data_IF_823225062344
#
_entry.id   IF_823225062344
#
_cell.length_a   1.000
_cell.length_b   1.000
_cell.length_c   1.000
_cell.angle_alpha   90.00
_cell.angle_beta   90.00
_cell.angle_gamma   90.00
#
_symmetry.space_group_name_H-M   'P 1'
#
loop_
_entity.id
_entity.type
_entity.pdbx_description
1 polymer ?
#
# COMPACT_ATOMS: atom_id res chain seq x y z
N UNK A 1 -57.87 8.84 -36.79
CA UNK A 1 -57.78 7.24 -37.39
C UNK A 1 -56.98 5.67 -36.52
N UNK A 2 -57.29 5.82 -35.66
CA UNK A 2 -57.14 3.81 -35.39
C UNK A 2 -55.93 3.58 -35.36
N UNK A 3 -55.60 3.50 -34.16
CA UNK A 3 -55.98 2.12 -33.53
C UNK A 3 -55.43 0.75 -33.89
N UNK A 4 -54.37 0.10 -33.49
CA UNK A 4 -54.60 -1.27 -32.74
C UNK A 4 -53.47 -1.61 -31.66
N UNK A 5 -54.01 -1.68 -30.54
CA UNK A 5 -53.08 -2.48 -29.40
C UNK A 5 -53.45 -4.21 -29.65
N UNK A 6 -51.67 -4.46 -29.27
CA UNK A 6 -51.66 -5.95 -29.52
C UNK A 6 -51.47 -6.40 -28.21
N UNK A 7 -51.78 -6.26 -27.22
CA UNK A 7 -51.34 -6.98 -25.99
C UNK A 7 -51.42 -8.75 -26.28
N UNK A 8 -50.26 -9.45 -25.81
CA UNK A 8 -49.92 -11.08 -25.62
C UNK A 8 -49.27 -11.26 -24.06
N UNK A 9 -50.40 -11.68 -23.75
CA UNK A 9 -50.49 -12.38 -22.32
C UNK A 9 -50.58 -13.79 -22.74
N UNK A 10 -49.13 -14.83 -22.14
CA UNK A 10 -48.60 -15.96 -21.88
C UNK A 10 -47.77 -16.13 -20.91
N UNK A 11 -48.45 -16.43 -19.41
CA UNK A 11 -49.06 -17.92 -19.57
C UNK A 11 -48.24 -18.29 -18.56
N UNK A 12 -48.51 -18.25 -17.30
CA UNK A 12 -47.80 -19.31 -16.15
C UNK A 12 -47.88 -20.52 -16.33
N UNK A 13 -46.87 -21.73 -16.06
CA UNK A 13 -46.94 -22.51 -15.73
C UNK A 13 -45.53 -23.40 -14.72
N UNK A 14 -46.38 -23.35 -13.39
CA UNK A 14 -45.66 -24.06 -12.39
C UNK A 14 -45.60 -25.68 -12.64
N UNK A 15 -44.39 -26.28 -12.82
CA UNK A 15 -44.02 -27.49 -12.36
C UNK A 15 -43.57 -27.55 -11.19
N UNK A 16 -44.59 -28.23 -9.69
CA UNK A 16 -43.83 -28.83 -8.58
C UNK A 16 -43.60 -29.74 -9.09
N UNK A 17 -42.36 -31.01 -8.49
CA UNK A 17 -42.21 -32.05 -8.21
C UNK A 17 -41.92 -32.13 -6.75
N UNK A 18 -42.05 -33.32 -5.98
CA UNK A 18 -41.33 -33.26 -4.75
C UNK A 18 -40.16 -34.03 -4.12
N UNK A 19 -39.34 -33.52 -3.10
CA UNK A 19 -38.43 -34.87 -2.60
C UNK A 19 -37.50 -35.25 -2.80
N UNK A 20 -36.43 -35.38 -1.88
CA UNK A 20 -35.35 -35.40 -1.85
C UNK A 20 -34.19 -34.72 -0.94
N UNK A 21 -34.67 -35.62 0.80
CA UNK A 21 -33.45 -35.19 1.40
C UNK A 21 -32.44 -36.06 1.29
N UNK A 22 -30.58 -35.69 0.70
CA UNK A 22 -29.69 -35.64 1.31
C UNK A 22 -28.45 -34.54 2.24
N UNK A 23 -29.09 -35.15 2.83
CA UNK A 23 -27.69 -34.46 3.95
C UNK A 23 -26.52 -34.02 3.21
N UNK A 24 -26.39 -32.46 3.41
CA UNK A 24 -25.08 -32.36 2.91
C UNK A 24 -23.79 -31.81 4.11
N UNK A 25 -23.17 -32.40 4.13
CA UNK A 25 -22.03 -32.57 4.72
C UNK A 25 -21.08 -31.08 4.65
N UNK A 26 -21.24 -30.46 5.85
CA UNK A 26 -20.96 -29.35 6.35
C UNK A 26 -19.07 -29.58 6.02
N UNK A 27 -18.74 -29.25 5.32
CA UNK A 27 -17.35 -29.34 4.89
C UNK A 27 -16.61 -27.95 5.84
N UNK A 28 -16.05 -28.10 7.09
CA UNK A 28 -15.74 -26.98 7.86
C UNK A 28 -13.89 -26.48 7.26
N UNK A 29 -13.46 -25.34 6.02
CA UNK A 29 -12.73 -24.78 5.91
C UNK A 29 -11.60 -25.37 7.04
N UNK A 30 -10.67 -25.77 7.63
CA UNK A 30 -9.83 -26.09 8.23
C UNK A 30 -8.77 -24.39 8.57
N UNK A 31 -8.53 -23.96 9.57
CA UNK A 31 -8.03 -22.70 10.20
C UNK A 31 -6.48 -22.66 9.56
N UNK A 32 -6.15 -21.97 8.05
CA UNK A 32 -4.70 -21.95 8.21
C UNK A 32 -3.54 -21.68 8.71
N UNK A 33 -3.10 -23.08 9.35
CA UNK A 33 -2.23 -22.78 10.13
C UNK A 33 -1.12 -21.63 10.12
N UNK A 34 -0.92 -21.14 10.89
CA UNK A 34 0.12 -19.68 11.37
C UNK A 34 1.60 -20.45 10.69
N UNK A 35 2.43 -20.19 9.63
CA UNK A 35 3.58 -20.47 9.67
C UNK A 35 4.29 -19.82 10.71
N UNK A 36 4.95 -21.08 11.66
CA UNK A 36 5.96 -21.00 12.30
C UNK A 36 6.90 -20.12 11.63
N UNK A 37 7.90 -19.52 13.04
CA UNK A 37 9.14 -18.31 12.30
C UNK A 37 10.37 -19.55 11.98
N UNK A 38 10.54 -19.23 11.59
CA UNK A 38 12.06 -19.90 10.74
C UNK A 38 12.70 -19.57 11.81
N UNK A 39 13.53 -20.37 12.35
CA UNK A 39 15.02 -19.95 13.28
C UNK A 39 15.92 -19.74 12.71
N UNK A 40 16.64 -18.60 13.10
CA UNK A 40 17.38 -17.80 12.64
C UNK A 40 18.87 -18.80 13.08
N UNK A 41 19.42 -19.14 11.63
CA UNK A 41 20.71 -19.70 11.68
C UNK A 41 21.81 -18.62 11.57
N UNK A 42 22.82 -18.20 12.18
CA UNK A 42 23.50 -17.60 12.42
C UNK A 42 24.44 -17.25 11.43
N UNK A 43 23.86 -15.81 10.69
CA UNK A 43 24.83 -15.80 9.24
C UNK A 43 26.29 -16.19 9.76
N UNK A 44 27.47 -16.39 9.09
CA UNK A 44 28.62 -16.12 8.54
C UNK A 44 28.85 -14.82 8.42
N UNK A 45 30.21 -14.38 8.99
CA UNK A 45 30.17 -12.97 8.52
C UNK A 45 30.90 -12.62 7.24
N UNK A 46 29.82 -11.82 6.90
CA UNK A 46 30.42 -11.51 5.31
C UNK A 46 31.99 -10.89 4.84
N UNK A 47 32.76 -10.84 3.78
CA UNK A 47 33.31 -10.65 3.55
C UNK A 47 33.41 -9.02 3.35
N UNK A 48 34.65 -8.18 4.13
CA UNK A 48 34.70 -6.95 4.29
C UNK A 48 34.46 -6.14 2.60
N UNK A 49 33.38 -5.59 2.75
CA UNK A 49 32.72 -4.42 1.93
C UNK A 49 33.72 -3.97 0.71
N UNK A 50 33.85 -4.06 0.04
CA UNK A 50 34.36 -3.36 -1.48
C UNK A 50 34.16 -2.15 -1.06
N UNK A 51 34.48 -1.17 -1.05
CA UNK A 51 34.10 0.61 -1.16
C UNK A 51 32.82 0.62 -2.28
N UNK A 52 31.73 1.53 -2.10
CA UNK A 52 30.44 1.00 -2.79
C UNK A 52 31.13 2.47 -4.09
N UNK A 53 31.39 2.08 -5.43
CA UNK A 53 31.80 2.89 -6.19
C UNK A 53 30.70 4.33 -6.35
N UNK A 54 30.52 5.64 -5.67
CA UNK A 54 30.13 6.32 -5.68
C UNK A 54 29.83 7.09 -7.37
N UNK A 55 28.92 7.01 -7.92
CA UNK A 55 28.33 6.86 -9.26
C UNK A 55 26.90 7.64 -8.60
N UNK A 56 26.53 8.13 -8.00
CA UNK A 56 25.55 8.59 -7.62
C UNK A 56 25.46 9.80 -8.18
N UNK A 57 24.46 10.18 -9.07
CA UNK A 57 23.92 11.39 -9.81
C UNK A 57 23.23 12.37 -8.04
N UNK A 58 24.35 13.15 -7.58
CA UNK A 58 23.31 13.79 -6.71
C UNK A 58 22.45 14.89 -7.32
N UNK A 59 21.00 14.91 -6.75
CA UNK A 59 19.85 15.84 -6.91
C UNK A 59 20.67 17.11 -6.80
N UNK A 60 19.88 17.88 -8.10
CA UNK A 60 20.05 19.05 -7.52
C UNK A 60 19.04 19.60 -6.71
N UNK A 61 19.80 21.23 -5.95
CA UNK A 61 18.54 21.48 -5.23
C UNK A 61 17.18 22.01 -5.35
N UNK A 62 16.97 22.28 -7.11
CA UNK A 62 15.61 21.82 -7.35
C UNK A 62 14.88 21.02 -7.33
N UNK A 63 15.47 19.63 -7.82
CA UNK A 63 15.25 18.68 -7.69
C UNK A 63 14.80 18.28 -6.55
N UNK A 64 15.67 18.60 -5.13
CA UNK A 64 15.40 17.82 -4.19
C UNK A 64 14.11 18.76 -3.35
N UNK A 65 13.83 19.99 -3.81
CA UNK A 65 12.78 21.18 -2.87
C UNK A 65 11.46 20.42 -4.06
N UNK A 66 11.42 19.85 -5.09
CA UNK A 66 10.40 19.23 -5.78
C UNK A 66 10.14 17.87 -5.00
N UNK A 67 10.85 17.07 -4.51
CA UNK A 67 10.77 16.10 -3.67
C UNK A 67 10.00 16.29 -2.36
N UNK A 68 10.31 17.57 -1.88
CA UNK A 68 9.65 18.49 -0.36
C UNK A 68 8.03 18.21 -0.67
N UNK A 69 7.75 18.74 -2.04
CA UNK A 69 6.97 19.35 -2.00
C UNK A 69 5.97 17.88 -2.68
N UNK A 70 6.50 17.36 -2.99
CA UNK A 70 6.05 15.76 -3.51
C UNK A 70 5.42 14.97 -1.98
N UNK A 71 6.32 14.97 -1.06
CA UNK A 71 6.10 14.49 0.34
C UNK A 71 5.58 15.20 0.99
N UNK A 72 4.81 16.40 1.18
CA UNK A 72 3.75 17.35 1.78
C UNK A 72 2.86 16.61 0.78
N UNK A 73 2.41 16.90 -0.45
CA UNK A 73 1.54 16.15 -1.14
C UNK A 73 0.78 14.95 -0.76
N UNK A 74 1.27 14.13 -0.51
CA UNK A 74 1.39 12.52 -0.28
C UNK A 74 1.00 12.31 1.50
N UNK A 75 1.40 13.57 2.56
CA UNK A 75 0.90 13.67 3.81
C UNK A 75 -0.73 14.10 3.50
N UNK A 76 -0.74 15.32 3.33
CA UNK A 76 -1.85 15.81 2.97
C UNK A 76 -3.11 15.35 2.21
N UNK A 77 -2.86 14.22 1.28
CA UNK A 77 -3.71 13.42 0.50
C UNK A 77 -3.91 12.51 2.05
N UNK A 78 -3.45 11.66 2.60
CA UNK A 78 -3.03 10.85 3.31
C UNK A 78 -4.15 11.19 4.43
N UNK A 79 -4.22 12.66 4.68
CA UNK A 79 -4.92 12.89 6.02
C UNK A 79 -6.17 13.20 5.66
N UNK A 80 -6.46 14.06 4.10
CA UNK A 80 -7.97 13.99 3.91
C UNK A 80 -8.47 12.89 3.73
N UNK A 81 -8.04 11.48 3.20
CA UNK A 81 -8.03 10.00 3.55
C UNK A 81 -8.84 9.75 4.89
N UNK A 82 -7.62 10.24 5.92
CA UNK A 82 -7.88 9.71 6.94
C UNK A 82 -9.53 10.53 7.57
N UNK A 83 -9.70 11.96 7.08
CA UNK A 83 -10.87 13.02 7.54
C UNK A 83 -12.21 11.86 7.05
N UNK A 84 -12.33 11.94 5.50
CA UNK A 84 -13.35 10.36 4.97
C UNK A 84 -14.10 9.74 6.14
N UNK A 85 -12.79 9.24 6.85
CA UNK A 85 -13.20 7.69 7.83
C UNK A 85 -13.33 8.25 9.12
N UNK A 86 -13.40 9.24 9.44
CA UNK A 86 -13.77 10.41 10.90
C UNK A 86 -12.21 10.09 11.29
N UNK A 87 -11.25 10.09 10.95
CA UNK A 87 -10.37 9.70 11.73
C UNK A 87 -9.34 11.14 11.61
N UNK A 88 -9.23 11.38 12.94
CA UNK A 88 -7.69 12.63 13.44
C UNK A 88 -6.14 12.58 12.46
N UNK A 89 -5.97 13.93 11.84
CA UNK A 89 -4.77 13.67 11.18
C UNK A 89 -3.81 13.55 12.04
N UNK A 90 -2.80 12.79 10.75
CA UNK A 90 -1.53 12.61 11.37
C UNK A 90 -0.24 13.88 11.54
N UNK A 91 0.64 13.84 12.75
CA UNK A 91 1.36 14.98 12.13
C UNK A 91 2.39 14.68 11.71
N UNK A 92 3.09 15.41 11.26
CA UNK A 92 3.95 15.21 10.45
C UNK A 92 5.49 15.13 11.33
N UNK A 93 6.28 13.94 11.67
CA UNK A 93 7.48 13.76 12.22
C UNK A 93 8.83 13.66 11.36
N UNK A 94 9.90 14.53 12.15
CA UNK A 94 10.66 14.70 10.82
C UNK A 94 11.94 13.37 11.22
N UNK A 95 11.49 13.10 12.60
CA UNK A 95 12.42 11.48 12.70
C UNK A 95 12.47 10.77 11.57
N UNK A 96 10.43 10.49 11.13
CA UNK A 96 10.22 9.75 10.46
C UNK A 96 10.58 10.32 9.33
N UNK A 97 10.62 11.06 8.53
CA UNK A 97 10.93 11.67 7.27
C UNK A 97 12.78 11.42 7.09
N UNK A 98 13.46 11.47 7.79
CA UNK A 98 14.86 11.41 7.83
C UNK A 98 14.98 9.64 7.86
N UNK A 99 13.84 9.26 8.18
CA UNK A 99 13.73 7.67 7.87
C UNK A 99 13.47 7.22 6.80
N UNK A 100 12.19 7.76 6.29
CA UNK A 100 11.98 7.04 4.99
C UNK A 100 12.74 7.48 4.23
N UNK A 101 13.14 8.92 4.23
CA UNK A 101 14.57 8.66 2.84
C UNK A 101 15.70 8.26 3.02
N UNK A 102 16.40 7.69 4.20
CA UNK A 102 16.78 7.09 4.23
C UNK A 102 16.82 5.72 3.82
N UNK A 103 15.58 5.01 4.10
CA UNK A 103 15.46 3.72 3.60
C UNK A 103 14.37 3.64 1.98
N UNK A 104 14.43 4.72 1.40
CA UNK A 104 13.77 5.00 -0.11
C UNK A 104 15.40 5.10 -0.60
N UNK A 105 16.04 5.62 -0.44
CA UNK A 105 17.43 5.40 -0.84
C UNK A 105 18.47 4.10 -0.95
N UNK A 106 18.08 3.39 0.00
CA UNK A 106 18.88 1.95 0.58
C UNK A 106 18.13 1.23 -0.74
N UNK A 107 16.81 1.16 -0.60
CA UNK A 107 15.44 0.75 -1.73
C UNK A 107 16.16 1.19 -2.71
N UNK A 108 16.67 2.22 -3.66
CA UNK A 108 16.44 2.93 -4.74
C UNK A 108 17.86 2.03 -5.12
N UNK A 109 19.35 2.10 -4.25
CA UNK A 109 20.44 1.49 -4.17
C UNK A 109 20.60 0.03 -4.35
N UNK A 110 19.67 -0.50 -3.93
CA UNK A 110 19.32 -1.58 -4.46
C UNK A 110 18.60 -2.29 -5.22
N UNK A 111 18.34 -1.66 -5.75
CA UNK A 111 17.07 -1.95 -6.96
C UNK A 111 15.80 -2.77 -5.83
N UNK A 112 14.98 -2.89 -4.69
CA UNK A 112 14.96 -3.51 -3.77
C UNK A 112 13.83 -2.82 -3.31
N UNK A 113 12.38 -3.40 -3.62
CA UNK A 113 11.13 -2.98 -2.62
C UNK A 113 10.73 -3.74 -1.37
N UNK A 114 11.69 -3.78 -0.62
CA UNK A 114 11.81 -4.36 0.91
C UNK A 114 11.02 -3.22 1.96
N UNK A 115 10.69 -4.03 2.45
CA UNK A 115 10.10 -3.30 4.26
C UNK A 115 11.29 -3.12 4.81
N UNK A 116 11.47 -1.78 5.88
CA UNK A 116 12.43 -1.80 7.05
C UNK A 116 11.69 -2.48 7.75
N UNK A 117 12.94 -2.46 8.99
CA UNK A 117 11.99 -3.37 10.33
C UNK A 117 12.10 -2.30 11.08
N UNK A 118 11.07 -2.75 11.99
CA UNK A 118 10.90 -1.97 13.64
C UNK A 118 10.07 -1.01 13.21
N UNK A 119 9.48 -0.20 11.88
CA UNK A 119 8.36 0.67 11.88
C UNK A 119 7.62 0.53 10.98
N UNK A 120 6.08 0.38 11.34
CA UNK A 120 4.79 0.17 10.44
C UNK A 120 5.05 1.13 9.42
N UNK A 121 4.77 0.70 8.02
CA UNK A 121 5.11 1.12 6.84
C UNK A 121 4.43 0.87 5.81
N UNK A 122 4.05 1.76 4.22
CA UNK A 122 3.51 1.68 2.92
C UNK A 122 4.83 1.61 2.48
N UNK A 123 5.06 1.07 1.47
CA UNK A 123 6.49 0.87 0.44
C UNK A 123 5.39 0.90 -0.98
N UNK A 124 6.17 1.17 -1.72
CA UNK A 124 5.52 1.23 -3.30
C UNK A 124 6.51 1.92 -4.31
N UNK A 125 7.03 1.58 -5.86
CA UNK A 125 7.52 1.80 -6.57
C UNK A 125 7.21 1.48 -8.01
N UNK A 126 7.20 3.03 -8.80
CA UNK A 126 7.29 3.22 -10.59
C UNK A 126 5.85 3.90 -10.26
N UNK A 127 5.17 4.92 -9.24
CA UNK A 127 4.09 5.55 -8.96
C UNK A 127 4.30 6.83 -9.58
N UNK A 128 4.23 7.70 -10.28
CA UNK A 128 4.28 8.79 -11.00
C UNK A 128 3.86 9.85 -10.10
N UNK A 129 3.05 10.03 -9.55
CA UNK A 129 2.80 11.12 -8.18
C UNK A 129 2.10 10.59 -7.11
N UNK A 130 2.28 11.94 -5.97
CA UNK A 130 1.84 11.39 -5.23
C UNK A 130 0.08 10.91 -4.81
N UNK A 131 -1.14 11.16 -5.98
CA UNK A 131 -2.22 10.88 -6.26
C UNK A 131 -2.19 8.89 -6.31
N UNK A 132 -1.34 8.77 -7.70
CA UNK A 132 -1.08 7.80 -7.78
C UNK A 132 -0.88 6.87 -6.94
N UNK A 133 0.34 7.02 -6.31
CA UNK A 133 0.81 6.23 -5.08
C UNK A 133 0.05 5.76 -4.28
N UNK A 134 -1.00 7.26 -3.34
CA UNK A 134 -1.94 6.98 -2.42
C UNK A 134 -3.02 6.14 -2.18
N UNK A 135 -3.74 6.01 -3.98
CA UNK A 135 -4.42 4.78 -4.84
C UNK A 135 -4.21 3.89 -4.56
N UNK A 136 -2.91 3.11 -4.81
CA UNK A 136 -2.42 2.20 -4.89
C UNK A 136 -2.57 1.65 -3.36
N UNK A 137 -1.79 2.37 -2.58
CA UNK A 137 -2.31 2.14 -1.29
C UNK A 137 -3.49 2.23 -0.84
N UNK A 138 -4.36 3.09 -0.95
CA UNK A 138 -5.60 2.80 -0.25
C UNK A 138 -6.29 1.35 -1.26
N UNK A 139 -6.33 0.89 -1.87
CA UNK A 139 -6.62 -0.14 -3.21
C UNK A 139 -6.21 -1.51 -2.66
N UNK A 140 -4.97 -1.17 -1.28
CA UNK A 140 -4.39 -3.11 -0.88
C UNK A 140 -4.65 -2.92 0.82
N UNK A 141 -5.28 -3.73 1.18
CA UNK A 141 -5.40 -4.27 2.42
C UNK A 141 -5.07 -3.73 3.50
N UNK A 142 -3.66 -3.90 3.37
CA UNK A 142 -2.76 -3.94 4.35
C UNK A 142 -2.13 -2.40 4.01
N UNK A 143 -1.62 -2.14 3.03
CA UNK A 143 -1.76 -0.40 3.07
C UNK A 143 -2.21 0.64 3.20
N UNK A 144 -3.62 -0.04 3.30
CA UNK A 144 -4.73 0.86 3.81
C UNK A 144 -4.95 1.00 5.29
N UNK A 145 -4.76 -0.47 6.05
CA UNK A 145 -4.86 -0.68 7.38
C UNK A 145 -3.65 0.44 7.83
N UNK A 146 -2.59 0.19 7.28
CA UNK A 146 -1.86 1.30 8.27
C UNK A 146 -2.85 2.79 7.73
N UNK A 147 -2.87 3.36 6.50
CA UNK A 147 -3.29 5.08 6.49
C UNK A 147 -4.35 5.25 7.22
N UNK A 148 -5.42 4.12 7.53
CA UNK A 148 -6.21 3.95 8.48
C UNK A 148 -6.66 3.66 9.72
N UNK A 149 -5.35 3.07 10.39
CA UNK A 149 -4.85 2.90 11.76
C UNK A 149 -5.21 4.21 12.79
N UNK A 150 -6.41 4.37 12.97
CA UNK A 150 -6.97 5.13 14.46
C UNK A 150 -5.71 5.36 15.41
N UNK A 151 -4.98 4.16 15.80
CA UNK A 151 -3.99 4.44 16.80
C UNK A 151 -2.47 5.18 16.53
N UNK A 152 -2.30 5.70 15.40
CA UNK A 152 -1.27 6.52 14.78
C UNK A 152 -1.62 7.80 14.78
N UNK A 153 -0.35 8.68 15.24
CA UNK A 153 -0.90 10.00 15.37
C UNK A 153 0.50 10.94 14.49
N UNK A 154 1.60 10.24 14.03
CA UNK A 154 2.64 10.66 13.34
C UNK A 154 2.73 10.16 12.09
N UNK A 155 3.38 10.42 11.24
CA UNK A 155 3.69 10.18 9.55
C UNK A 155 5.15 10.84 9.40
N UNK A 156 5.69 10.32 8.63
CA UNK A 156 6.94 10.47 7.49
C UNK A 156 6.96 10.20 6.45
N UNK A 157 6.83 10.48 5.13
CA UNK A 157 7.00 10.03 3.71
C UNK A 157 8.29 11.10 3.13
N UNK A 158 8.51 10.17 2.39
CA UNK A 158 9.88 9.94 1.66
C UNK A 158 9.72 9.42 -0.11
N UNK A 159 10.26 10.35 -0.99
CA UNK A 159 9.99 9.86 -2.43
C UNK A 159 11.48 10.26 -3.01
N UNK A 160 11.77 8.90 -3.66
CA UNK A 160 13.13 9.65 -4.34
C UNK A 160 12.95 8.44 -5.74
N UNK A 161 13.74 9.58 -6.90
CA UNK A 161 13.22 9.35 -8.08
C UNK A 161 15.30 8.80 -8.71
N UNK A 162 15.20 8.03 -9.23
CA UNK A 162 15.90 7.37 -10.08
C UNK A 162 16.68 7.91 -11.25
N UNK A 163 18.01 7.85 -11.87
CA UNK A 163 18.25 8.28 -13.01
C UNK A 163 17.25 8.29 -13.93
N UNK A 164 16.95 6.80 -13.89
CA UNK A 164 15.77 6.37 -15.04
C UNK A 164 14.57 6.84 -15.10
N UNK A 165 14.16 7.82 -14.13
CA UNK A 165 12.49 8.19 -13.78
C UNK A 165 12.05 7.29 -13.17
N UNK A 166 11.81 5.99 -12.70
CA UNK A 166 11.31 5.48 -11.44
C UNK A 166 11.39 6.34 -10.27
N UNK A 167 10.43 6.29 -9.99
CA UNK A 167 10.25 6.81 -7.92
C UNK A 167 10.18 5.65 -6.95
N UNK A 168 11.06 5.62 -6.41
CA UNK A 168 10.59 4.70 -4.84
C UNK A 168 10.10 5.83 -4.04
N UNK A 169 8.47 4.92 -3.23
CA UNK A 169 8.05 5.92 -1.87
C UNK A 169 8.19 5.04 -0.50
N UNK A 170 8.62 5.85 0.43
CA UNK A 170 8.20 4.90 1.68
C UNK A 170 7.17 6.47 2.58
N UNK A 171 6.25 5.82 3.32
CA UNK A 171 5.73 6.24 4.16
C UNK A 171 5.20 5.67 5.91
N UNK A 172 6.05 6.29 6.68
CA UNK A 172 6.14 5.47 7.67
C UNK A 172 5.38 6.08 9.23
N UNK A 173 4.99 5.39 9.79
CA UNK A 173 4.15 5.86 11.02
C UNK A 173 4.23 5.43 12.19
N UNK A 174 3.92 6.15 13.26
CA UNK A 174 4.04 6.02 14.77
C UNK A 174 2.65 6.51 15.75
N UNK A 175 2.81 6.01 16.57
CA UNK A 175 1.85 6.13 17.59
C UNK A 175 1.78 7.55 18.21
#
# INVERSE_FOLDING_TARGET
MLSLFVTLTIGLLFAILPGGAAAAETANPAPSQAAKPAEATPAKPAPAAAKPAQSGATLTPAQQLELHAVEMRVIEQTNRQRARYGLRPLRVDFGLIRSARRHTQWMTRNHSLQHSAGVPENIAMGQGSPTEVLNTWMNSSGHRANILNSGYTRIGVAAYRTPQGTIFWCQQFLR
#
